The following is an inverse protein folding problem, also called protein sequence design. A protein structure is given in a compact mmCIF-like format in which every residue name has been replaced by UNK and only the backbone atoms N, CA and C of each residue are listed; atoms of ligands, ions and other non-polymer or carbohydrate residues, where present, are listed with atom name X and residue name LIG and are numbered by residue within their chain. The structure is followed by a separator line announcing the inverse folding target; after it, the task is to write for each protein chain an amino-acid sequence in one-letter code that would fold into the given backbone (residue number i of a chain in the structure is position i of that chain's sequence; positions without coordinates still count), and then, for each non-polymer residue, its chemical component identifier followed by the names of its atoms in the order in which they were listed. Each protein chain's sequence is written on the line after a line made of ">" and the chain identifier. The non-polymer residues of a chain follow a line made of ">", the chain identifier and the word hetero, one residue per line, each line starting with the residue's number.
data_IF_217985770332
#
_entry.id   IF_217985770332
#
_cell.length_a   1.000
_cell.length_b   1.000
_cell.length_c   1.000
_cell.angle_alpha   90.00
_cell.angle_beta   90.00
_cell.angle_gamma   90.00
#
_symmetry.space_group_name_H-M   'P 1'
#
loop_
_entity.id
_entity.type
_entity.pdbx_description
1 polymer ?
#
# COMPACT_ATOMS: atom_id res chain seq x y z
N UNK A 1 -16.88 9.43 1.65
CA UNK A 1 -15.89 8.61 1.16
C UNK A 1 -16.75 8.31 -0.26
N UNK A 2 -15.78 8.25 -1.34
CA UNK A 2 -16.18 7.72 -2.21
C UNK A 2 -15.02 6.03 -2.40
N UNK A 3 -16.07 5.77 -3.10
CA UNK A 3 -15.39 4.12 -3.57
C UNK A 3 -15.18 4.48 -5.08
N UNK A 4 -13.72 3.43 -5.14
CA UNK A 4 -13.45 3.52 -7.19
C UNK A 4 -13.32 1.64 -7.65
N UNK A 5 -13.23 1.34 -8.49
CA UNK A 5 -13.11 0.46 -8.90
C UNK A 5 -11.43 0.12 -8.77
N UNK A 6 -10.86 -1.20 -8.02
CA UNK A 6 -9.82 -0.99 -8.35
C UNK A 6 -9.32 -2.33 -9.45
N UNK A 7 -8.56 -0.83 -10.57
CA UNK A 7 -8.35 -1.48 -11.35
C UNK A 7 -9.14 -1.77 -12.27
N UNK A 8 -9.17 -2.15 -13.66
CA UNK A 8 -10.40 -2.65 -14.77
C UNK A 8 -11.10 -4.16 -13.77
N UNK A 9 -10.73 -4.56 -12.29
CA UNK A 9 -12.07 -5.37 -11.82
C UNK A 9 -13.09 -4.96 -11.20
N UNK A 10 -14.14 -5.70 -11.15
CA UNK A 10 -15.97 -5.07 -10.40
C UNK A 10 -15.38 -4.97 -9.48
N UNK A 11 -14.38 -5.09 -8.56
CA UNK A 11 -13.69 -4.67 -6.68
C UNK A 11 -14.19 -3.48 -6.57
N UNK A 12 -14.85 -2.92 -5.67
CA UNK A 12 -15.13 -1.15 -5.62
C UNK A 12 -14.61 -1.07 -4.19
N UNK A 13 -13.29 -0.34 -3.95
CA UNK A 13 -12.67 0.33 -2.74
C UNK A 13 -12.62 1.29 -2.37
N UNK A 14 -12.56 2.45 -0.73
CA UNK A 14 -12.29 3.64 -0.58
C UNK A 14 -11.42 3.95 -1.42
N UNK A 15 -11.26 5.57 -1.41
CA UNK A 15 -10.43 6.25 -2.33
C UNK A 15 -9.33 5.93 -1.09
N UNK A 16 -9.10 5.74 0.18
CA UNK A 16 -7.91 5.77 1.04
C UNK A 16 -8.33 4.05 1.81
N UNK A 17 -7.24 3.34 1.53
CA UNK A 17 -6.70 2.21 2.22
C UNK A 17 -6.48 2.61 3.51
N UNK A 18 -6.92 1.75 4.48
CA UNK A 18 -6.31 1.76 5.54
C UNK A 18 -5.19 0.82 6.29
N UNK A 19 -3.72 1.20 6.22
CA UNK A 19 -2.69 0.46 6.27
C UNK A 19 -2.25 0.12 7.73
N UNK A 20 -2.48 -1.30 8.60
CA UNK A 20 -2.37 -1.93 9.36
C UNK A 20 -0.77 -2.25 10.15
N UNK A 21 0.18 -1.70 9.37
CA UNK A 21 1.80 -2.20 9.46
C UNK A 21 2.09 -1.55 10.78
N UNK A 22 1.59 -0.53 11.55
CA UNK A 22 1.52 0.02 12.70
C UNK A 22 1.13 -1.06 14.35
N UNK A 23 0.56 -1.41 13.51
CA UNK A 23 -1.00 -2.15 14.72
C UNK A 23 0.25 -3.18 15.69
N UNK A 24 0.51 -3.09 16.54
CA UNK A 24 0.91 -4.18 17.55
C UNK A 24 2.58 -3.43 18.03
N UNK A 25 3.17 -2.92 16.75
CA UNK A 25 4.48 -2.89 17.23
C UNK A 25 4.74 -1.57 17.98
N UNK A 26 3.28 -0.38 17.20
CA UNK A 26 3.30 1.31 17.60
C UNK A 26 2.01 1.95 18.03
N UNK A 27 1.27 0.90 17.78
CA UNK A 27 0.05 1.15 18.05
C UNK A 27 -0.68 -0.15 18.76
N UNK A 28 -1.26 0.09 20.10
CA UNK A 28 -1.94 -0.87 21.04
C UNK A 28 -2.93 -1.59 20.48
N UNK A 29 -3.39 -2.46 20.83
CA UNK A 29 -4.41 -3.61 20.39
C UNK A 29 -5.63 -2.45 20.55
N UNK A 30 -5.89 -1.96 21.56
CA UNK A 30 -6.97 -1.35 22.05
C UNK A 30 -7.45 -0.29 20.55
N UNK A 31 -6.37 0.62 20.55
CA UNK A 31 -6.19 1.88 19.67
C UNK A 31 -6.40 1.19 18.31
N UNK A 32 -5.68 0.05 17.90
CA UNK A 32 -5.74 -0.46 16.55
C UNK A 32 -7.36 -0.62 16.04
N UNK A 33 -8.04 -1.04 17.41
CA UNK A 33 -9.66 -1.64 17.09
C UNK A 33 -10.09 -0.44 16.57
N UNK A 34 -9.97 0.94 17.99
CA UNK A 34 -10.69 1.95 17.89
C UNK A 34 -10.52 2.82 16.12
N UNK A 35 -9.19 2.46 15.72
CA UNK A 35 -8.71 2.93 14.49
C UNK A 35 -9.10 2.33 13.23
N UNK A 36 -9.35 0.99 13.60
CA UNK A 36 -10.34 -0.12 12.70
C UNK A 36 -12.20 0.93 12.86
N UNK A 37 -12.80 0.70 13.83
CA UNK A 37 -13.84 0.81 13.62
C UNK A 37 -14.33 2.28 13.29
N UNK A 38 -13.53 3.24 13.76
CA UNK A 38 -13.64 4.44 13.38
C UNK A 38 -13.16 4.58 11.72
N UNK A 39 -12.38 4.27 10.86
CA UNK A 39 -12.68 3.95 9.06
C UNK A 39 -13.22 3.82 9.04
N UNK A 40 -14.29 2.19 9.40
CA UNK A 40 -15.68 1.89 8.85
C UNK A 40 -16.53 2.62 8.96
N UNK A 41 -16.38 3.86 9.98
CA UNK A 41 -17.88 4.75 9.96
C UNK A 41 -17.30 5.51 9.08
N UNK A 42 -16.33 6.82 8.66
CA UNK A 42 -15.77 7.22 7.79
C UNK A 42 -15.45 6.59 6.78
N UNK A 43 -15.86 5.41 6.34
CA UNK A 43 -16.74 4.62 5.14
C UNK A 43 -15.45 4.15 4.08
N UNK A 44 -13.65 4.47 5.07
CA UNK A 44 -13.08 3.40 5.04
C UNK A 44 -12.77 1.97 4.65
N UNK A 45 -13.31 1.28 3.71
CA UNK A 45 -13.19 -0.22 3.26
C UNK A 45 -12.43 -0.71 2.84
N UNK A 46 -11.18 -0.41 2.44
CA UNK A 46 -10.30 -1.12 1.91
C UNK A 46 -9.03 -1.40 3.44
N UNK A 47 -8.67 -2.65 3.84
CA UNK A 47 -7.49 -2.48 4.51
C UNK A 47 -6.82 -3.42 4.39
N UNK A 48 -5.38 -2.86 4.42
CA UNK A 48 -4.06 -3.55 3.82
C UNK A 48 -3.39 -3.74 5.23
N UNK A 49 -2.88 -5.30 5.13
CA UNK A 49 -2.20 -5.92 6.23
C UNK A 49 -0.68 -6.78 5.33
N UNK A 50 -0.32 -7.38 6.03
CA UNK A 50 0.69 -8.72 5.65
C UNK A 50 1.07 -9.93 6.62
N UNK A 51 1.34 -11.35 6.31
CA UNK A 51 1.51 -11.66 6.81
C UNK A 51 3.03 -11.70 8.07
N UNK A 52 3.91 -10.78 7.37
CA UNK A 52 5.08 -10.82 8.06
C UNK A 52 4.82 -9.17 9.21
N UNK A 53 3.91 -8.72 9.36
CA UNK A 53 3.83 -7.38 9.73
C UNK A 53 3.59 -7.77 11.55
N UNK A 54 4.10 -6.83 12.28
CA UNK A 54 4.15 -7.22 13.83
C UNK A 54 5.84 -7.37 14.10
N UNK A 55 6.71 -7.21 13.04
CA UNK A 55 8.07 -7.51 13.72
C UNK A 55 8.72 -8.00 14.17
N UNK A 56 7.95 -9.51 14.33
CA UNK A 56 8.45 -10.81 14.80
C UNK A 56 7.62 -12.22 13.83
N UNK A 57 9.68 -12.14 13.52
CA UNK A 57 9.11 -13.49 12.20
C UNK A 57 8.44 -14.75 12.42
N UNK A 58 7.35 -14.91 11.98
CA UNK A 58 6.71 -16.25 11.73
C UNK A 58 5.23 -16.04 12.77
N UNK A 59 5.07 -14.84 13.50
CA UNK A 59 3.96 -15.04 14.05
C UNK A 59 2.96 -14.00 13.70
N UNK A 60 2.82 -13.38 12.79
CA UNK A 60 1.90 -12.40 12.58
C UNK A 60 1.20 -11.68 13.33
N UNK A 61 1.78 -10.84 13.74
CA UNK A 61 1.10 -10.16 14.92
C UNK A 61 -0.27 -9.25 14.73
N UNK A 62 -0.06 -8.47 13.58
CA UNK A 62 -0.70 -7.23 12.78
C UNK A 62 -2.31 -7.99 12.28
N UNK A 63 -1.72 -9.38 11.50
CA UNK A 63 -2.84 -10.34 11.11
C UNK A 63 -3.67 -10.61 12.13
N UNK A 64 -2.91 -10.93 13.24
CA UNK A 64 -3.71 -11.54 14.51
C UNK A 64 -4.53 -10.39 15.68
N UNK A 65 -3.99 -9.39 15.54
CA UNK A 65 -5.02 -8.21 15.88
C UNK A 65 -6.11 -7.75 14.89
N UNK A 66 -6.24 -7.79 13.77
CA UNK A 66 -7.02 -7.90 12.78
C UNK A 66 -7.98 -9.12 12.99
N UNK A 67 -7.69 -10.36 13.03
CA UNK A 67 -8.37 -11.31 13.24
C UNK A 67 -9.45 -11.40 14.59
N UNK A 68 -8.90 -11.14 15.51
CA UNK A 68 -9.19 -10.36 16.90
C UNK A 68 -10.17 -9.68 16.84
N UNK A 69 -10.61 -8.23 16.08
CA UNK A 69 -11.22 -7.09 15.55
C UNK A 69 -12.56 -7.66 15.24
N UNK A 70 -12.73 -8.49 13.90
CA UNK A 70 -13.53 -9.09 12.61
C UNK A 70 -14.11 -10.25 14.09
N UNK A 71 -12.96 -10.77 14.91
CA UNK A 71 -14.46 -11.92 16.07
C UNK A 71 -15.30 -11.32 16.65
N UNK A 72 -15.17 -10.02 16.68
CA UNK A 72 -15.88 -9.42 17.69
C UNK A 72 -17.69 -9.40 16.85
N UNK A 73 -17.46 -9.85 15.53
CA UNK A 73 -18.77 -9.71 15.00
C UNK A 73 -19.21 -8.15 14.44
N UNK A 74 -20.73 -8.21 14.47
CA UNK A 74 -21.50 -6.63 14.10
C UNK A 74 -21.22 -6.53 12.71
N UNK A 75 -20.86 -7.94 11.40
CA UNK A 75 -20.54 -7.50 10.20
C UNK A 75 -19.44 -6.97 9.77
N UNK A 76 -18.53 -6.60 10.47
CA UNK A 76 -17.11 -6.33 10.32
C UNK A 76 -16.44 -6.83 9.08
N UNK A 77 -16.76 -8.53 8.91
CA UNK A 77 -16.10 -8.83 7.87
C UNK A 77 -16.63 -8.42 6.44
N UNK A 78 -17.70 -8.98 6.42
CA UNK A 78 -18.66 -8.40 4.85
C UNK A 78 -18.73 -6.55 4.71
N UNK A 79 -18.40 -6.21 5.35
CA UNK A 79 -17.83 -4.45 5.13
C UNK A 79 -16.65 -3.95 4.63
N UNK A 80 -15.70 -4.90 4.91
CA UNK A 80 -14.48 -4.52 4.35
C UNK A 80 -13.70 -5.11 3.10
N UNK A 81 -12.72 -4.74 2.41
CA UNK A 81 -12.22 -5.39 1.42
C UNK A 81 -10.64 -5.63 2.08
N UNK A 82 -10.95 -6.95 2.39
CA UNK A 82 -9.11 -7.21 3.20
C UNK A 82 -8.08 -7.74 2.18
N UNK A 83 -7.05 -6.45 2.29
CA UNK A 83 -5.70 -7.51 1.77
C UNK A 83 -4.77 -7.91 2.67
N UNK A 84 -4.30 -8.92 2.12
CA UNK A 84 -2.46 -9.14 3.03
C UNK A 84 -1.79 -9.60 1.65
N UNK A 85 -0.73 -10.40 2.48
CA UNK A 85 0.58 -10.22 1.45
C UNK A 85 1.21 -11.46 1.98
N UNK A 86 2.34 -12.19 0.62
CA UNK A 86 3.14 -13.24 1.08
C UNK A 86 4.31 -12.57 0.33
N UNK A 87 5.34 -13.53 0.85
CA UNK A 87 6.62 -13.61 0.01
C UNK A 87 7.30 -13.47 1.68
N UNK A 88 7.22 -12.74 2.49
CA UNK A 88 8.10 -12.58 3.68
C UNK A 88 8.34 -13.82 4.34
N UNK A 89 9.60 -13.70 5.29
CA UNK A 89 9.63 -15.28 5.97
C UNK A 89 8.70 -15.45 6.97
N UNK A 90 8.48 -16.31 7.13
CA UNK A 90 7.48 -17.11 8.12
C UNK A 90 8.06 -18.09 9.15
N UNK A 91 9.11 -18.71 8.83
CA UNK A 91 9.92 -19.30 9.54
C UNK A 91 11.46 -20.15 9.32
N UNK A 92 11.79 -21.02 9.98
CA UNK A 92 13.32 -21.39 9.64
C UNK A 92 13.75 -22.14 8.03
N UNK A 93 12.76 -23.02 8.23
CA UNK A 93 12.95 -23.69 6.99
C UNK A 93 12.61 -23.14 5.49
N UNK A 94 13.54 -23.90 4.13
CA UNK A 94 13.67 -23.07 3.29
C UNK A 94 12.66 -23.13 2.66
N UNK A 95 11.28 -23.17 2.83
CA UNK A 95 10.38 -22.94 2.01
C UNK A 95 9.26 -22.14 2.72
N UNK A 96 9.63 -21.51 3.95
CA UNK A 96 9.22 -20.66 4.98
C UNK A 96 9.00 -19.17 4.54
N UNK A 97 9.24 -18.70 2.73
CA UNK A 97 9.45 -17.70 2.55
C UNK A 97 9.03 -17.39 0.98
N UNK A 98 9.04 -16.61 0.07
CA UNK A 98 9.10 -16.40 -1.05
C UNK A 98 7.92 -16.97 -2.31
N UNK A 99 7.80 -17.17 -2.98
CA UNK A 99 6.87 -17.00 -3.71
C UNK A 99 6.33 -18.40 -4.55
N UNK A 100 7.22 -19.73 -4.10
CA UNK A 100 6.87 -21.13 -4.69
C UNK A 100 5.60 -21.37 -4.30
N UNK A 101 5.10 -22.55 -4.79
CA UNK A 101 3.59 -23.15 -4.62
C UNK A 101 3.40 -23.14 -3.27
N UNK A 102 4.45 -24.05 -2.97
CA UNK A 102 4.33 -24.99 -1.28
C UNK A 102 3.84 -23.47 -0.89
N UNK A 103 5.10 -22.64 -0.64
CA UNK A 103 4.85 -21.27 0.79
C UNK A 103 3.72 -20.61 -0.01
N UNK A 104 3.44 -20.54 -1.13
CA UNK A 104 1.77 -19.80 -1.62
C UNK A 104 0.88 -20.43 -0.61
N UNK A 105 0.51 -21.60 -0.86
CA UNK A 105 -0.50 -22.64 0.12
C UNK A 105 -0.57 -22.23 1.52
N UNK A 106 0.83 -22.52 2.01
CA UNK A 106 0.56 -22.47 3.55
C UNK A 106 0.78 -21.04 3.74
N UNK A 107 0.94 -19.97 3.49
CA UNK A 107 0.91 -18.69 3.77
C UNK A 107 -0.79 -18.39 3.21
N UNK A 108 -1.27 -18.65 2.76
CA UNK A 108 -2.81 -18.37 2.74
C UNK A 108 -3.45 -18.71 3.67
N UNK A 109 -3.00 -20.01 4.20
CA UNK A 109 -3.83 -21.31 5.10
C UNK A 109 -3.27 -20.45 6.62
N UNK A 110 -2.10 -19.87 6.28
CA UNK A 110 -1.64 -18.80 8.28
C UNK A 110 -2.50 -18.33 8.14
N UNK A 111 -2.44 -17.04 6.92
CA UNK A 111 -2.98 -15.76 6.73
C UNK A 111 -4.81 -16.14 7.38
N UNK A 112 -5.43 -16.93 6.50
CA UNK A 112 -6.85 -17.61 7.19
C UNK A 112 -6.83 -17.60 8.87
N UNK A 113 -6.15 -18.30 9.10
CA UNK A 113 -6.29 -18.52 10.42
C UNK A 113 -6.03 -17.50 11.38
N UNK A 114 -4.88 -16.49 11.12
CA UNK A 114 -4.51 -15.19 11.44
C UNK A 114 -5.94 -14.53 11.79
N UNK A 115 -6.31 -13.94 10.81
CA UNK A 115 -7.50 -12.90 10.19
C UNK A 115 -8.98 -13.62 10.85
N UNK A 116 -8.91 -14.69 11.30
CA UNK A 116 -10.02 -15.49 11.72
C UNK A 116 -11.23 -15.49 10.74
N UNK A 117 -10.66 -15.54 9.57
CA UNK A 117 -12.01 -15.45 8.27
C UNK A 117 -11.43 -16.44 6.77
N UNK A 118 -12.83 -17.00 6.29
CA UNK A 118 -12.55 -17.92 5.34
C UNK A 118 -11.95 -18.00 3.80
N UNK A 119 -12.01 -16.19 3.91
CA UNK A 119 -11.78 -15.41 2.42
C UNK A 119 -10.42 -14.30 2.90
N UNK A 120 -10.10 -14.28 1.66
CA UNK A 120 -8.66 -13.22 1.31
C UNK A 120 -9.62 -12.32 0.60
N UNK A 121 -10.04 -11.21 0.39
CA UNK A 121 -10.51 -10.48 -0.59
C UNK A 121 -9.26 -9.89 -1.97
N UNK A 122 -8.12 -9.72 -1.30
CA UNK A 122 -6.79 -9.50 -2.47
C UNK A 122 -5.65 -10.18 -1.47
N UNK A 123 -5.00 -10.83 -2.52
CA UNK A 123 -3.89 -11.64 -2.09
C UNK A 123 -2.77 -11.08 -3.04
N UNK A 124 -2.02 -10.19 -1.98
CA UNK A 124 -0.89 -9.82 -2.98
C UNK A 124 0.75 -10.54 -2.51
N UNK A 125 1.48 -10.64 -4.00
CA UNK A 125 2.65 -11.02 -4.06
C UNK A 125 3.90 -9.37 -3.04
N UNK A 126 4.24 -9.95 -2.09
CA UNK A 126 4.75 -8.82 -1.55
C UNK A 126 5.53 -7.87 -1.97
N UNK A 127 6.63 -9.17 -3.08
CA UNK A 127 7.50 -8.80 -3.73
C UNK A 127 7.64 -9.96 -4.86
N UNK A 128 8.42 -9.28 -6.06
CA UNK A 128 8.74 -10.69 -6.91
C UNK A 128 9.58 -11.16 -6.33
N UNK A 129 9.69 -12.66 -6.87
CA UNK A 129 10.32 -13.63 -6.70
C UNK A 129 11.13 -14.50 -8.28
N UNK A 130 12.05 -13.88 -8.32
CA UNK A 130 12.92 -14.28 -10.07
C UNK A 130 13.20 -15.55 -10.36
N UNK A 131 13.33 -16.10 -9.22
CA UNK A 131 13.75 -17.76 -9.04
C UNK A 131 12.12 -18.65 -9.37
N UNK A 132 11.04 -18.16 -9.23
CA UNK A 132 10.15 -19.14 -9.35
C UNK A 132 9.32 -18.55 -10.32
N UNK A 133 9.04 -19.40 -10.90
CA UNK A 133 8.30 -19.60 -12.49
C UNK A 133 7.22 -19.27 -12.60
N UNK A 134 6.97 -18.12 -13.25
CA UNK A 134 5.20 -17.12 -13.55
C UNK A 134 4.31 -18.77 -13.55
N UNK A 135 3.94 -19.95 -14.67
CA UNK A 135 3.55 -20.83 -14.29
C UNK A 135 3.29 -21.55 -13.24
N UNK A 136 4.40 -21.59 -12.01
CA UNK A 136 4.26 -22.27 -11.06
C UNK A 136 3.41 -21.31 -10.13
N UNK A 137 3.97 -20.13 -10.22
CA UNK A 137 3.36 -19.21 -9.51
C UNK A 137 1.65 -18.95 -9.75
N UNK A 138 1.49 -18.84 -11.07
CA UNK A 138 -0.12 -18.44 -11.38
C UNK A 138 -1.00 -20.24 -10.64
N UNK A 139 -0.47 -21.38 -11.24
CA UNK A 139 -1.15 -22.49 -10.63
C UNK A 139 -1.13 -22.86 -9.47
N UNK A 140 -0.52 -22.05 -8.59
CA UNK A 140 -0.87 -21.96 -6.62
C UNK A 140 -1.62 -20.88 -6.96
N UNK A 141 -1.76 -19.70 -7.19
CA UNK A 141 -3.10 -18.62 -7.17
C UNK A 141 -4.73 -18.44 -7.91
N UNK A 142 -4.28 -19.72 -9.01
CA UNK A 142 -5.31 -20.13 -9.75
C UNK A 142 -6.37 -20.87 -8.69
N UNK A 143 -5.50 -21.89 -7.99
CA UNK A 143 -6.17 -22.68 -7.10
C UNK A 143 -6.88 -22.58 -5.69
N UNK A 144 -6.09 -21.57 -5.33
CA UNK A 144 -6.57 -21.01 -4.33
C UNK A 144 -7.87 -19.39 -4.29
N UNK A 145 -8.06 -19.08 -5.65
CA UNK A 145 -8.93 -18.63 -6.14
C UNK A 145 -10.58 -19.32 -6.20
N UNK A 146 -10.07 -20.95 -7.29
CA UNK A 146 -10.73 -21.95 -7.63
C UNK A 146 -11.79 -22.55 -5.93
N UNK A 147 -10.76 -22.08 -5.19
CA UNK A 147 -10.87 -22.98 -3.53
C UNK A 147 -11.80 -21.74 -3.16
N UNK A 148 -12.01 -20.41 -3.70
CA UNK A 148 -12.88 -19.48 -2.97
C UNK A 148 -12.03 -18.91 -1.90
N UNK A 149 -10.82 -19.08 -1.39
CA UNK A 149 -9.39 -18.57 -0.33
C UNK A 149 -9.15 -17.52 -0.45
N UNK A 150 -8.86 -17.18 -2.00
CA UNK A 150 -8.57 -15.90 -2.47
C UNK A 150 -10.03 -15.59 -4.07
N UNK A 151 -10.12 -13.89 -3.69
CA UNK A 151 -11.01 -13.40 -4.30
C UNK A 151 -10.07 -12.75 -5.47
N UNK A 152 -9.78 -11.80 -5.47
CA UNK A 152 -8.37 -10.95 -6.59
C UNK A 152 -7.00 -10.85 -5.99
N UNK A 153 -5.90 -11.36 -6.95
CA UNK A 153 -4.38 -11.13 -7.07
C UNK A 153 -4.15 -9.67 -7.23
N UNK A 154 -2.98 -9.50 -6.50
CA UNK A 154 -1.97 -8.41 -6.68
C UNK A 154 -0.71 -8.49 -6.38
N UNK A 155 -0.09 -7.76 -7.10
CA UNK A 155 1.45 -7.40 -6.82
C UNK A 155 2.06 -6.13 -6.02
N UNK A 156 3.08 -5.75 -5.24
CA UNK A 156 3.71 -5.24 -4.81
C UNK A 156 5.50 -5.24 -5.05
N UNK A 157 5.68 -3.95 -5.35
CA UNK A 157 7.02 -3.83 -6.13
C UNK A 157 7.76 -4.71 -7.14
N UNK A 158 6.59 -4.48 -7.91
CA UNK A 158 7.01 -5.26 -9.23
C UNK A 158 7.78 -3.57 -10.16
N UNK A 159 8.66 -4.46 -11.33
CA UNK A 159 9.25 -3.25 -11.91
C UNK A 159 7.48 -3.29 -13.35
N UNK A 160 8.09 -2.30 -14.40
CA UNK A 160 6.66 -1.99 -15.23
C UNK A 160 7.28 -3.42 -16.32
N UNK A 161 8.21 -3.92 -16.48
CA UNK A 161 8.06 -5.37 -17.25
C UNK A 161 7.56 -6.57 -16.74
N UNK A 162 7.79 -6.15 -15.50
CA UNK A 162 7.41 -7.69 -14.80
C UNK A 162 5.68 -7.91 -14.58
N UNK A 163 4.83 -6.56 -14.45
CA UNK A 163 3.88 -6.13 -14.84
C UNK A 163 3.11 -7.05 -15.80
N UNK A 164 3.97 -6.75 -16.83
CA UNK A 164 3.30 -6.39 -18.44
C UNK A 164 3.72 -8.60 -18.65
N UNK A 165 4.74 -9.18 -18.02
CA UNK A 165 5.14 -10.43 -18.23
C UNK A 165 3.95 -10.83 -17.45
N UNK A 166 3.78 -10.68 -15.77
CA UNK A 166 2.64 -11.48 -15.00
C UNK A 166 1.33 -11.27 -15.68
N UNK A 167 0.96 -10.06 -16.35
CA UNK A 167 -0.45 -9.96 -16.92
C UNK A 167 -0.22 -10.77 -18.44
N UNK A 168 0.54 -10.99 -18.99
CA UNK A 168 0.48 -11.66 -20.18
C UNK A 168 0.50 -12.94 -19.97
N UNK A 169 1.24 -13.90 -19.16
CA UNK A 169 1.04 -15.05 -18.36
C UNK A 169 -0.44 -15.54 -17.97
N UNK A 170 -1.00 -14.36 -17.11
CA UNK A 170 -2.25 -14.51 -16.93
C UNK A 170 -3.35 -14.72 -17.77
N UNK A 171 -3.15 -13.79 -18.83
CA UNK A 171 -4.08 -13.78 -20.18
C UNK A 171 -3.51 -15.17 -20.97
N UNK A 172 -2.89 -15.63 -21.24
CA UNK A 172 -2.95 -17.09 -21.83
C UNK A 172 -3.10 -18.35 -21.11
N UNK A 173 -3.36 -18.33 -19.76
CA UNK A 173 -3.75 -19.55 -18.73
C UNK A 173 -5.52 -19.18 -18.85
N UNK A 174 -6.24 -17.92 -19.23
CA UNK A 174 -7.04 -17.28 -19.34
C UNK A 174 -7.70 -17.43 -18.16
N UNK A 175 -6.87 -16.87 -17.20
CA UNK A 175 -6.87 -16.24 -15.37
C UNK A 175 -6.93 -14.63 -15.69
N UNK A 176 -7.75 -14.25 -14.13
CA UNK A 176 -8.03 -13.02 -14.42
C UNK A 176 -6.13 -12.01 -14.28
N UNK A 177 -5.02 -13.16 -13.47
CA UNK A 177 -4.20 -11.86 -12.88
C UNK A 177 -4.43 -11.10 -12.24
N UNK A 178 -3.34 -10.45 -12.37
CA UNK A 178 -3.20 -8.56 -11.30
C UNK A 178 -4.56 -7.88 -11.81
N UNK A 179 -4.62 -7.86 -10.83
CA UNK A 179 -5.77 -6.24 -10.49
C UNK A 179 -4.91 -5.02 -9.79
N UNK A 180 -4.72 -5.42 -9.29
CA UNK A 180 -3.38 -3.85 -8.86
C UNK A 180 -2.01 -4.13 -8.52
N UNK A 181 -1.20 -3.04 -8.51
CA UNK A 181 0.22 -3.29 -8.38
C UNK A 181 -0.04 -2.35 -6.90
N UNK A 182 1.32 -2.40 -5.56
CA UNK A 182 1.54 -1.49 -4.30
C UNK A 182 2.96 -1.34 -4.42
N UNK A 183 3.40 0.12 -5.00
CA UNK A 183 4.46 0.53 -5.41
C UNK A 183 4.15 1.72 -3.78
N UNK A 184 5.82 1.87 -3.70
CA UNK A 184 6.08 3.14 -3.19
C UNK A 184 6.08 4.35 -4.14
N UNK A 185 5.43 5.32 -3.50
CA UNK A 185 4.91 6.59 -4.62
C UNK A 185 4.20 7.42 -3.38
N UNK A 186 5.45 8.99 -3.64
CA UNK A 186 5.15 9.65 -3.23
C UNK A 186 6.32 11.15 -3.29
N UNK A 187 5.92 12.39 -3.08
CA UNK A 187 6.51 13.52 -3.62
C UNK A 187 8.03 12.87 -3.48
N UNK A 188 8.55 12.39 -2.60
CA UNK A 188 10.03 12.07 -2.60
C UNK A 188 10.54 11.07 -3.02
N UNK A 189 9.34 10.26 -3.60
CA UNK A 189 9.79 8.80 -4.54
C UNK A 189 8.96 8.80 -5.38
N UNK A 190 9.64 9.33 -6.92
CA UNK A 190 8.55 9.51 -7.78
C UNK A 190 9.22 7.91 -9.41
N UNK A 191 9.77 7.15 -8.96
CA UNK A 191 10.20 6.61 -9.66
C UNK A 191 9.62 5.09 -10.18
N UNK A 192 7.98 5.40 -10.06
CA UNK A 192 7.45 4.80 -10.47
C UNK A 192 6.81 5.44 -11.89
N UNK A 193 6.71 6.94 -11.70
CA UNK A 193 6.09 7.08 -13.00
C UNK A 193 7.05 6.63 -14.40
N UNK A 194 8.26 6.49 -14.07
CA UNK A 194 9.05 6.16 -15.35
C UNK A 194 8.12 4.49 -16.61
N UNK A 195 8.04 3.62 -15.64
CA UNK A 195 7.51 2.47 -15.97
C UNK A 195 6.10 1.89 -15.24
N UNK A 196 6.25 1.82 -13.85
CA UNK A 196 5.16 1.20 -13.25
C UNK A 196 3.81 1.96 -13.62
N UNK A 197 3.77 3.39 -13.18
CA UNK A 197 2.14 3.80 -13.55
C UNK A 197 2.06 3.27 -15.45
N UNK A 198 3.14 3.66 -15.89
CA UNK A 198 2.45 3.32 -17.57
C UNK A 198 2.26 1.95 -17.87
N UNK A 199 2.62 0.84 -16.81
CA UNK A 199 2.53 -0.44 -17.37
C UNK A 199 0.66 -0.72 -16.56
N UNK A 200 1.04 -0.11 -15.16
CA UNK A 200 -0.64 -0.07 -14.55
C UNK A 200 -1.76 0.18 -15.48
N UNK A 201 -1.86 1.25 -15.55
CA UNK A 201 -2.36 1.61 -17.30
C UNK A 201 -2.44 0.92 -18.61
N UNK A 202 -1.97 0.38 -18.91
CA UNK A 202 -1.77 -0.85 -20.34
C UNK A 202 -2.48 -1.66 -19.51
N UNK A 203 -2.13 -2.16 -18.62
CA UNK A 203 -2.83 -3.55 -18.61
C UNK A 203 -4.26 -3.46 -17.06
N UNK A 204 -4.68 -2.17 -16.95
CA UNK A 204 -5.87 -2.02 -16.54
C UNK A 204 -5.62 -2.71 -14.75
N UNK A 205 -4.76 -1.97 -14.06
CA UNK A 205 -3.94 -2.75 -12.99
C UNK A 205 -4.63 -1.32 -11.86
N UNK A 206 -4.78 -1.13 -10.68
CA UNK A 206 -5.40 -0.52 -9.54
C UNK A 206 -3.76 -0.06 -9.47
N UNK A 207 -3.33 1.29 -9.07
CA UNK A 207 -2.10 1.89 -8.40
C UNK A 207 -2.49 1.91 -6.94
N UNK A 208 -1.79 0.93 -5.61
CA UNK A 208 -2.02 1.21 -4.36
C UNK A 208 -0.76 1.79 -3.94
N UNK A 209 -0.18 3.14 -3.66
CA UNK A 209 0.54 3.81 -3.62
C UNK A 209 1.02 3.24 -1.64
N UNK A 210 1.97 2.74 -1.12
CA UNK A 210 2.64 3.09 -0.08
C UNK A 210 3.75 4.12 0.45
N UNK A 211 3.25 4.54 1.70
CA UNK A 211 4.11 5.23 2.29
C UNK A 211 3.92 6.54 1.48
N UNK A 212 3.09 7.11 1.03
CA UNK A 212 2.65 8.72 0.41
C UNK A 212 2.88 10.00 1.26
N UNK A 213 3.74 9.62 2.37
CA UNK A 213 4.18 10.59 3.72
C UNK A 213 5.94 10.64 3.46
N UNK A 214 6.03 9.19 2.68
CA UNK A 214 7.68 8.96 2.50
C UNK A 214 8.16 8.40 4.36
N UNK A 215 7.36 7.44 5.08
CA UNK A 215 7.81 7.49 6.27
C UNK A 215 7.40 8.37 6.94
N UNK A 216 6.74 9.60 7.06
CA UNK A 216 6.77 10.46 7.75
C UNK A 216 7.49 12.10 7.42
N UNK A 217 8.35 11.81 6.44
CA UNK A 217 9.36 13.00 5.98
C UNK A 217 8.37 14.15 5.51
N UNK A 218 7.20 13.68 4.91
CA UNK A 218 6.40 14.62 4.36
C UNK A 218 5.00 15.00 5.61
N UNK A 219 5.55 14.74 6.69
CA UNK A 219 4.18 14.88 7.17
C UNK A 219 4.49 15.69 8.62
N UNK A 220 5.45 16.49 8.21
CA UNK A 220 5.80 18.31 9.52
C UNK A 220 6.95 17.51 10.16
N UNK A 221 7.92 16.81 9.15
CA UNK A 221 8.83 15.91 9.52
C UNK A 221 10.41 17.57 11.04
N UNK A 222 9.89 18.49 10.32
CA UNK A 222 11.25 19.69 11.00
C UNK A 222 10.44 19.81 12.80
N UNK A 223 9.68 19.63 12.63
CA UNK A 223 8.50 20.03 14.19
C UNK A 223 8.86 19.11 14.96
N UNK A 224 8.76 17.87 14.40
CA UNK A 224 8.73 16.83 15.25
C UNK A 224 9.20 15.33 15.32
N UNK A 225 10.72 15.75 14.52
CA UNK A 225 11.75 15.11 14.39
C UNK A 225 11.95 13.90 15.42
N UNK A 226 11.62 13.64 16.40
CA UNK A 226 12.06 13.03 17.58
C UNK A 226 10.82 12.12 17.97
N UNK A 227 9.83 11.73 16.52
CA UNK A 227 8.58 11.44 17.15
C UNK A 227 7.91 10.04 16.12
N UNK A 228 7.71 9.36 16.72
CA UNK A 228 7.34 7.62 15.57
C UNK A 228 8.39 7.40 14.40
N UNK A 229 8.06 6.87 14.00
CA UNK A 229 8.94 6.61 12.46
C UNK A 229 9.78 7.59 12.16
N UNK A 230 10.06 9.10 12.61
CA UNK A 230 10.94 9.96 12.28
C UNK A 230 11.91 9.97 13.31
N UNK A 231 11.70 9.42 14.37
CA UNK A 231 13.08 8.97 15.31
C UNK A 231 13.80 7.92 15.10
N UNK A 232 13.43 7.13 13.66
CA UNK A 232 14.53 5.85 13.54
C UNK A 232 15.63 6.34 12.54
N UNK A 233 17.08 6.04 12.92
CA UNK A 233 18.11 6.25 12.02
C UNK A 233 17.77 6.53 10.29
N UNK A 234 16.96 5.84 10.05
CA UNK A 234 16.61 5.91 8.58
C UNK A 234 16.17 7.44 8.05
N UNK A 235 15.40 7.47 8.71
CA UNK A 235 14.59 9.00 8.36
C UNK A 235 15.49 9.80 8.75
N UNK A 236 16.17 9.78 10.01
CA UNK A 236 16.96 11.12 10.59
C UNK A 236 18.01 11.12 9.01
N UNK A 237 18.56 10.20 8.83
CA UNK A 237 19.45 9.69 7.80
C UNK A 237 19.21 10.41 6.24
N UNK A 238 17.63 10.58 6.29
CA UNK A 238 16.77 11.14 5.25
C UNK A 238 16.45 12.80 5.32
N UNK A 239 16.61 13.37 6.58
CA UNK A 239 16.41 14.39 6.64
C UNK A 239 17.67 15.04 6.75
N UNK A 240 19.09 14.34 7.27
CA UNK A 240 20.20 15.09 6.80
C UNK A 240 20.26 15.29 5.52
N UNK A 241 20.22 13.94 4.79
CA UNK A 241 20.22 14.03 3.28
C UNK A 241 19.31 15.32 2.54
N UNK A 242 18.49 15.45 2.78
CA UNK A 242 17.18 16.09 2.31
C UNK A 242 16.43 17.34 3.23
N UNK A 243 16.96 17.70 3.75
CA UNK A 243 16.53 18.71 5.09
C UNK A 243 16.29 19.92 4.37
N UNK A 244 17.12 20.37 3.31
CA UNK A 244 17.13 21.88 2.84
C UNK A 244 15.36 21.64 1.82
N UNK A 245 15.10 20.48 1.00
CA UNK A 245 13.86 20.42 0.42
C UNK A 245 13.28 20.44 1.44
N UNK A 246 12.91 19.68 2.39
CA UNK A 246 11.81 19.69 3.34
C UNK A 246 11.52 20.77 4.50
N UNK A 247 12.58 21.77 4.38
CA UNK A 247 12.74 23.16 4.92
C UNK A 247 11.43 24.06 3.73
N UNK A 248 11.68 23.92 2.15
CA UNK A 248 11.55 24.43 1.00
C UNK A 248 10.00 23.85 1.01
N UNK A 249 9.61 22.75 1.12
CA UNK A 249 8.28 22.17 1.13
C UNK A 249 6.84 22.23 2.24
N UNK A 250 7.77 22.34 3.71
CA UNK A 250 7.29 22.61 4.75
C UNK A 250 6.79 24.62 4.62
N UNK A 251 7.62 24.84 4.07
CA UNK A 251 7.42 26.21 4.05
C UNK A 251 6.68 26.49 2.79
N UNK A 252 6.20 25.82 1.85
CA UNK A 252 5.15 25.92 0.59
C UNK A 252 3.98 25.79 1.45
N UNK A 253 3.79 24.70 2.29
CA UNK A 253 2.75 24.25 2.64
C UNK A 253 2.53 24.96 3.94
N UNK A 254 2.69 26.50 4.27
CA UNK A 254 2.52 27.06 5.37
C UNK A 254 1.91 28.37 4.63
N UNK A 255 2.34 28.58 3.54
CA UNK A 255 2.24 29.64 2.68
C UNK A 255 0.81 29.51 1.88
N UNK A 256 0.64 28.10 1.48
CA UNK A 256 -0.70 26.91 1.31
C UNK A 256 -1.91 27.18 1.87
N UNK A 257 -0.93 27.40 3.46
CA UNK A 257 -2.14 27.27 4.71
C UNK A 257 -2.86 26.49 4.97
N UNK A 258 -2.16 25.05 4.39
CA UNK A 258 -1.86 23.32 4.56
C UNK A 258 -0.84 22.57 5.52
N UNK A 259 -1.55 21.45 6.33
CA UNK A 259 -0.53 20.79 6.90
C UNK A 259 -0.30 20.10 5.97
N UNK A 260 1.44 20.02 6.11
CA UNK A 260 2.27 19.17 5.34
C UNK A 260 2.13 17.89 4.67
N UNK A 261 1.40 16.66 5.63
CA UNK A 261 0.72 15.95 5.29
C UNK A 261 -0.27 15.41 4.55
N UNK A 262 -1.30 16.42 4.45
CA UNK A 262 -2.84 17.06 3.54
C UNK A 262 -2.08 17.04 2.24
N UNK A 263 -0.69 18.24 1.99
CA UNK A 263 -0.40 18.41 0.58
C UNK A 263 -0.08 17.29 0.10
N UNK A 264 0.93 16.40 0.93
CA UNK A 264 2.01 15.35 0.33
C UNK A 264 0.99 14.46 -0.22
N UNK A 265 -0.67 13.82 0.82
CA UNK A 265 -1.34 13.01 0.55
C UNK A 265 -2.29 13.43 -1.10
N UNK A 266 -2.74 14.45 -0.99
CA UNK A 266 -3.69 15.34 -1.62
C UNK A 266 -2.59 15.09 -2.90
N UNK A 267 -2.04 15.22 -3.29
CA UNK A 267 -0.63 15.18 -4.17
C UNK A 267 -0.50 13.85 -5.02
N UNK A 268 -0.83 12.98 -3.70
CA UNK A 268 -0.70 11.00 -4.51
C UNK A 268 -1.86 11.07 -4.97
N UNK A 269 -3.13 11.67 -4.23
CA UNK A 269 -4.48 11.37 -4.80
C UNK A 269 -4.99 12.19 -6.38
N UNK A 270 -4.49 12.58 -6.66
CA UNK A 270 -4.47 13.94 -7.58
C UNK A 270 -4.72 12.69 -9.22
N UNK A 271 -3.40 12.03 -8.74
CA UNK A 271 -2.46 11.36 -9.99
C UNK A 271 -4.01 10.04 -10.53
N UNK A 272 -4.07 9.80 -11.46
CA UNK A 272 -5.41 9.47 -11.93
C UNK A 272 -5.46 7.88 -11.94
N UNK A 273 -3.82 7.18 -12.15
CA UNK A 273 -3.56 6.46 -11.74
C UNK A 273 -3.79 5.55 -10.72
N UNK A 274 -3.90 6.58 -9.67
CA UNK A 274 -3.92 6.16 -8.79
C UNK A 274 -5.10 5.77 -7.69
N UNK A 275 -5.64 4.30 -6.97
CA UNK A 275 -6.65 4.34 -7.05
C UNK A 275 -6.75 4.68 -5.62
N UNK A 276 -6.31 4.03 -4.52
CA UNK A 276 -6.21 3.92 -3.30
C UNK A 276 -5.12 4.19 -2.50
N UNK A 277 -4.77 5.29 -2.25
CA UNK A 277 -3.15 5.25 -1.13
C UNK A 277 -3.25 4.90 -0.08
N UNK A 278 -2.06 4.00 0.77
CA UNK A 278 -2.55 3.51 2.32
C UNK A 278 -1.72 4.42 3.20
N UNK A 279 -2.44 5.11 4.27
CA UNK A 279 -2.70 5.41 5.22
C UNK A 279 -2.50 4.79 6.36
N UNK A 280 -1.43 4.50 7.17
CA UNK A 280 -1.19 4.26 8.52
C UNK A 280 -0.74 4.65 9.33
N UNK A 281 -2.63 5.66 10.15
CA UNK A 281 -2.62 6.52 11.05
C UNK A 281 -1.98 5.63 12.57
N UNK A 282 -1.42 6.17 13.50
CA UNK A 282 -1.24 5.51 14.66
C UNK A 282 -2.26 6.17 15.85
N UNK A 283 -3.02 7.28 15.44
CA UNK A 283 -3.46 7.76 16.28
C UNK A 283 -5.35 8.27 15.48
N UNK A 284 -6.10 8.73 16.41
CA UNK A 284 -7.08 9.17 15.67
C UNK A 284 -7.30 10.23 14.64
N UNK A 285 -6.42 11.32 15.26
CA UNK A 285 -6.07 12.80 14.81
C UNK A 285 -5.46 12.70 13.38
N UNK A 286 -4.78 11.40 13.19
CA UNK A 286 -3.99 11.39 12.35
C UNK A 286 -4.69 10.79 10.96
N UNK A 287 -5.74 9.81 11.55
CA UNK A 287 -6.68 9.03 10.77
C UNK A 287 -7.82 10.55 10.12
N UNK A 288 -7.88 11.09 11.12
CA UNK A 288 -8.75 12.23 10.69
C UNK A 288 -8.02 13.76 9.57
N UNK A 289 -6.88 13.38 9.56
CA UNK A 289 -6.06 14.39 8.99
C UNK A 289 -6.03 13.61 7.37
N UNK A 290 -6.06 12.33 7.56
CA UNK A 290 -6.30 11.73 6.26
C UNK A 290 -7.12 11.87 5.36
N UNK A 291 -8.08 12.55 5.81
CA UNK A 291 -9.49 12.68 5.24
C UNK A 291 -9.42 13.98 4.66
N UNK A 292 -8.89 14.85 5.33
CA UNK A 292 -9.37 16.39 5.05
C UNK A 292 -8.42 16.50 3.42
N UNK A 293 -7.11 15.48 3.19
CA UNK A 293 -6.57 15.14 1.79
C UNK A 293 -7.19 14.93 0.52
N UNK A 294 -8.55 14.60 1.08
CA UNK A 294 -9.47 14.19 0.04
C UNK A 294 -9.98 15.28 -0.73
N UNK A 295 -10.41 16.63 0.20
CA UNK A 295 -11.28 17.62 -0.45
C UNK A 295 -10.23 18.42 -0.58
N UNK A 296 -8.74 18.22 -0.68
CA UNK A 296 -7.73 19.62 -0.95
C UNK A 296 -7.62 19.31 -2.29
N UNK A 297 -7.60 20.31 -3.21
CA UNK A 297 -7.39 20.84 -4.25
C UNK A 297 -6.39 21.16 -4.60
N UNK A 298 -5.33 21.10 -4.87
CA UNK A 298 -3.58 21.90 -5.53
C UNK A 298 -3.85 22.56 -6.25
N UNK A 299 -3.39 23.98 -6.82
CA UNK A 299 -3.65 24.73 -8.26
C UNK A 299 -2.11 24.50 -8.86
N UNK A 300 -2.46 24.83 -9.92
CA UNK A 300 -1.17 24.37 -10.74
C UNK A 300 -0.04 24.90 -10.33
N UNK A 301 -0.34 25.98 -10.56
CA UNK A 301 1.02 27.04 -9.30
C UNK A 301 1.27 26.22 -8.13
N UNK A 302 1.03 25.55 -7.45
CA UNK A 302 1.63 24.83 -6.17
C UNK A 302 2.34 23.99 -6.43
N UNK A 303 1.28 22.85 -7.35
CA UNK A 303 1.77 21.86 -7.98
C UNK A 303 3.46 22.16 -8.74
N UNK A 304 3.21 23.17 -9.49
CA UNK A 304 4.46 23.27 -10.01
C UNK A 304 5.44 23.87 -9.20
N UNK A 305 5.07 24.48 -7.86
CA UNK A 305 6.61 24.66 -6.81
C UNK A 305 6.61 23.41 -6.18
N UNK A 306 5.75 22.60 -6.11
CA UNK A 306 6.07 21.35 -5.23
C UNK A 306 6.96 20.62 -6.37
N UNK A 307 6.61 20.59 -7.34
CA UNK A 307 7.61 19.75 -8.25
C UNK A 307 9.38 20.42 -8.22
N UNK A 308 9.15 21.62 -8.38
CA UNK A 308 10.78 22.59 -8.39
C UNK A 308 11.14 21.76 -6.91
N UNK A 309 10.75 21.48 -6.01
CA UNK A 309 10.86 20.77 -4.69
C UNK A 309 11.58 19.66 -4.99
N UNK A 310 10.65 19.07 -5.07
CA UNK A 310 10.52 17.37 -5.43
C UNK A 310 10.19 16.89 -7.10
N UNK A 311 11.75 17.39 -7.87
CA UNK A 311 11.58 16.85 -9.39
C UNK A 311 11.21 15.49 -9.78
N UNK A 312 10.25 15.42 -10.38
CA UNK A 312 10.15 13.82 -10.94
C UNK A 312 10.74 14.02 -11.93
N UNK A 313 10.92 12.38 -12.69
CA UNK A 313 11.81 12.01 -13.97
C UNK A 313 11.84 12.31 -15.01
N UNK A 314 10.75 13.52 -15.27
CA UNK A 314 10.72 14.01 -16.26
C UNK A 314 9.39 13.53 -17.38
N UNK A 315 9.07 12.18 -17.08
CA UNK A 315 8.16 11.90 -18.08
C UNK A 315 8.33 10.39 -17.90
N UNK A 316 7.89 9.40 -19.10
CA UNK A 316 7.59 8.21 -18.91
C UNK A 316 9.15 7.91 -19.35
N UNK A 317 9.06 6.36 -18.97
CA UNK A 317 10.70 5.65 -20.34
C UNK A 317 9.92 5.33 -21.50
N UNK A 318 10.86 5.47 -22.77
CA UNK A 318 12.16 6.07 -22.57
C UNK A 318 12.45 7.14 -22.73
N UNK A 319 11.60 8.24 -22.51
CA UNK A 319 11.65 9.51 -22.93
C UNK A 319 12.26 10.08 -22.32
N UNK A 320 11.57 10.08 -20.78
CA UNK A 320 12.48 10.41 -19.64
C UNK A 320 13.79 10.69 -19.38
N UNK A 321 14.59 9.50 -20.27
CA UNK A 321 15.91 9.64 -20.16
C UNK A 321 16.74 9.45 -21.62
N UNK A 322 16.49 9.38 -22.62
CA UNK A 322 16.76 8.68 -23.79
C UNK A 322 16.90 9.70 -24.95
N UNK A 323 15.96 10.78 -24.92
CA UNK A 323 16.06 11.88 -25.89
C UNK A 323 16.42 13.11 -24.62
#
# INVERSE_FOLDING_TARGET
>A
MDHVRLGQSGLRVSRLCLGTMNFGPLTSESDSFAIMDRALELGIVFFDTADVYGWRTGEGVTEQIIGRWLAQGGGRRERIVLATKVYGRMGPGPNDGRLSAYHIRQACEGSLRRLRTDHIDLYQMHHIDRDTPWDELWQAMEVLVQQGKVLYVGSSNFAGWQIAQASATAAARNFLGLVSEQSVYSLAARTVELEVIPACRAHGLGLVPYSPLAGGLLGGALEKAAEGRRASERQQRLLERHGDRVAAYEALCRELGHHPAEVALAWVLRNPAVTSPIVGPRTMAQLDASLRALELRLSEDALAKLDRVFPGPGGEAPEAYAW
#
